data_IF_479795849931
#
_entry.id   IF_479795849931
#
_cell.length_a   1.000
_cell.length_b   1.000
_cell.length_c   1.000
_cell.angle_alpha   90.00
_cell.angle_beta   90.00
_cell.angle_gamma   90.00
#
_symmetry.space_group_name_H-M   'P 1'
#
loop_
_entity.id
_entity.type
_entity.pdbx_description
1 polymer ?
#
# COMPACT_ATOMS: atom_id res chain seq x y z
N UNK A 1 -3.31 -31.45 -1.34
CA UNK A 1 -3.47 -31.34 -2.80
C UNK A 1 -5.06 -30.81 -2.22
N UNK A 2 -5.72 -29.48 -2.51
CA UNK A 2 -6.94 -29.34 -2.99
C UNK A 2 -7.17 -29.02 -4.12
N UNK A 3 -6.98 -29.55 -5.21
CA UNK A 3 -7.07 -28.93 -6.91
C UNK A 3 -8.37 -29.25 -7.14
N UNK A 4 -9.22 -29.14 -6.72
CA UNK A 4 -10.52 -29.45 -7.30
C UNK A 4 -11.48 -27.92 -7.28
N UNK A 5 -11.80 -27.44 -8.90
CA UNK A 5 -11.98 -26.55 -9.60
C UNK A 5 -13.85 -25.65 -8.70
N UNK A 6 -13.41 -24.68 -7.38
CA UNK A 6 -14.58 -24.12 -7.40
C UNK A 6 -14.23 -23.12 -8.36
N UNK A 7 -15.04 -23.54 -9.92
CA UNK A 7 -16.00 -22.52 -10.44
C UNK A 7 -16.85 -22.03 -9.93
N UNK A 8 -16.56 -20.96 -8.52
CA UNK A 8 -17.92 -20.38 -8.08
C UNK A 8 -17.89 -19.60 -8.63
N UNK A 9 -19.51 -19.25 -9.83
CA UNK A 9 -19.83 -18.08 -9.96
C UNK A 9 -19.84 -17.13 -9.13
N UNK A 10 -19.80 -16.18 -8.83
CA UNK A 10 -20.43 -15.35 -7.66
C UNK A 10 -21.92 -14.38 -8.79
N UNK A 11 -22.66 -14.82 -8.41
CA UNK A 11 -24.12 -14.43 -8.46
C UNK A 11 -24.01 -12.77 -8.03
N UNK A 12 -23.80 -12.09 -8.31
CA UNK A 12 -24.20 -10.43 -8.35
C UNK A 12 -26.08 -10.44 -8.34
N UNK A 13 -26.27 -10.28 -7.37
CA UNK A 13 -27.93 -10.14 -7.81
C UNK A 13 -28.52 -8.78 -7.37
N UNK A 14 -27.49 -8.15 -7.03
CA UNK A 14 -27.91 -6.49 -7.14
C UNK A 14 -27.41 -5.59 -8.13
N UNK A 15 -27.98 -4.92 -8.72
CA UNK A 15 -27.54 -4.09 -10.23
C UNK A 15 -26.93 -2.91 -9.97
N UNK A 16 -27.14 -2.11 -8.51
CA UNK A 16 -26.19 -1.37 -8.11
C UNK A 16 -24.40 -1.97 -7.92
N UNK A 17 -24.54 -2.51 -7.83
CA UNK A 17 -23.05 -2.95 -7.26
C UNK A 17 -22.29 -3.63 -8.92
N UNK A 18 -23.31 -4.02 -9.44
CA UNK A 18 -22.59 -3.99 -11.16
C UNK A 18 -22.39 -2.86 -11.80
N UNK A 19 -23.03 -2.33 -11.58
CA UNK A 19 -22.85 -0.75 -12.30
C UNK A 19 -21.65 0.16 -11.15
N UNK A 20 -21.04 -0.23 -10.18
CA UNK A 20 -20.43 0.71 -9.46
C UNK A 20 -18.70 -0.23 -10.03
N UNK A 21 -19.02 -1.47 -10.04
CA UNK A 21 -18.05 -2.30 -10.58
C UNK A 21 -17.45 -1.87 -11.79
N UNK A 22 -18.22 -1.56 -12.99
CA UNK A 22 -18.09 -1.54 -14.24
C UNK A 22 -17.82 -0.15 -14.66
N UNK A 23 -18.36 0.87 -13.30
CA UNK A 23 -17.97 2.31 -13.13
C UNK A 23 -16.26 2.46 -12.91
N UNK A 24 -16.02 1.33 -11.60
CA UNK A 24 -14.60 1.19 -10.71
C UNK A 24 -13.11 0.56 -12.19
N UNK A 25 -14.07 -0.30 -13.26
CA UNK A 25 -13.02 -0.49 -14.05
C UNK A 25 -13.11 0.66 -15.38
N UNK A 26 -13.68 1.45 -15.80
CA UNK A 26 -13.56 1.93 -16.53
C UNK A 26 -12.86 3.48 -15.95
N UNK A 27 -13.01 3.49 -14.82
CA UNK A 27 -11.90 4.76 -14.02
C UNK A 27 -11.54 3.83 -13.13
N UNK A 28 -10.37 3.21 -13.11
CA UNK A 28 -9.54 3.18 -12.07
C UNK A 28 -9.17 3.79 -11.65
N UNK A 29 -8.62 3.44 -9.94
CA UNK A 29 -8.52 4.49 -8.92
C UNK A 29 -6.81 4.29 -9.03
N UNK A 30 -5.96 5.35 -9.77
CA UNK A 30 -4.59 5.96 -9.74
C UNK A 30 -4.02 5.88 -8.81
N UNK A 31 -3.64 4.94 -7.77
CA UNK A 31 -2.46 5.32 -6.44
C UNK A 31 -1.51 5.09 -6.76
N UNK A 32 -0.83 6.36 -7.06
CA UNK A 32 0.44 6.37 -6.55
C UNK A 32 1.09 6.26 -5.16
N UNK A 33 1.93 5.52 -5.81
CA UNK A 33 2.77 4.66 -4.60
C UNK A 33 4.07 5.79 -4.61
N UNK A 34 4.24 6.85 -3.93
CA UNK A 34 5.56 8.03 -3.54
C UNK A 34 6.54 6.87 -3.62
N UNK A 35 7.65 7.07 -4.21
CA UNK A 35 8.62 6.69 -4.53
C UNK A 35 9.26 7.39 -3.39
N UNK A 36 9.60 6.22 -2.57
CA UNK A 36 10.77 6.68 -1.52
C UNK A 36 12.34 6.89 -1.48
N UNK A 37 12.32 8.20 -1.52
CA UNK A 37 13.78 8.76 -1.64
C UNK A 37 14.73 8.55 -0.65
N UNK A 38 15.83 7.47 -0.65
CA UNK A 38 16.59 6.49 0.00
C UNK A 38 17.60 7.37 0.02
N UNK A 39 18.05 8.23 -0.19
CA UNK A 39 19.43 9.45 -0.19
C UNK A 39 18.95 9.90 0.67
N UNK A 40 17.87 10.70 0.87
CA UNK A 40 17.37 11.76 1.82
C UNK A 40 16.52 10.99 3.16
N UNK A 41 16.14 10.22 2.82
CA UNK A 41 15.87 8.85 4.24
C UNK A 41 16.91 8.62 4.98
N UNK A 42 18.36 8.17 4.37
CA UNK A 42 19.29 7.87 5.38
C UNK A 42 20.34 9.17 5.43
N UNK A 43 20.14 9.83 5.42
CA UNK A 43 20.68 11.57 5.57
C UNK A 43 20.03 11.88 6.85
N UNK A 44 18.37 11.61 7.03
CA UNK A 44 17.97 11.94 8.26
C UNK A 44 17.87 10.92 9.21
N UNK A 45 17.93 9.75 8.64
CA UNK A 45 18.34 8.60 9.48
C UNK A 45 19.80 9.05 10.55
N UNK A 46 20.72 9.00 9.65
CA UNK A 46 21.82 9.39 10.57
C UNK A 46 22.17 10.86 11.33
N UNK A 47 21.58 11.88 10.94
CA UNK A 47 21.72 12.82 11.37
C UNK A 47 20.57 13.06 12.65
N UNK A 48 19.11 11.31 13.34
CA UNK A 48 18.45 11.64 14.04
C UNK A 48 19.42 10.75 14.89
N UNK A 49 20.47 9.49 14.21
CA UNK A 49 21.35 8.95 15.67
C UNK A 49 22.38 9.58 15.72
N UNK A 50 22.72 10.19 15.44
CA UNK A 50 23.87 11.14 16.06
C UNK A 50 23.95 12.30 17.09
N UNK A 51 22.48 13.03 16.92
CA UNK A 51 21.60 13.02 17.94
C UNK A 51 21.31 12.28 19.19
N UNK A 52 21.02 11.17 18.99
CA UNK A 52 20.63 10.42 20.29
C UNK A 52 21.93 9.92 20.83
N UNK A 53 22.70 9.78 19.61
CA UNK A 53 23.85 9.21 20.58
C UNK A 53 24.74 10.17 21.15
N UNK A 54 24.48 11.37 21.01
CA UNK A 54 25.11 12.77 21.56
C UNK A 54 24.46 13.19 23.21
N UNK A 55 23.12 12.45 23.12
CA UNK A 55 22.57 12.99 24.28
C UNK A 55 22.56 11.61 25.09
N UNK A 56 22.93 10.33 24.83
CA UNK A 56 23.66 9.22 25.40
C UNK A 56 24.91 9.39 26.12
N UNK A 57 25.62 10.44 25.37
CA UNK A 57 27.16 10.37 25.96
C UNK A 57 27.34 11.53 27.24
N UNK A 58 26.08 12.62 27.40
CA UNK A 58 25.65 13.91 27.89
C UNK A 58 24.75 13.22 29.00
N UNK A 59 25.33 12.20 29.39
CA UNK A 59 24.15 11.35 31.21
C UNK A 59 25.20 10.78 31.35
#
# INVERSE_FOLDING_TARGET
MATTSFSKNFIVKDKQSIELIQNALSYPRHIKIVKRNYETENRQGIALLKQRLSNLENY
#
